data_IF_193024385672
#
_entry.id   IF_193024385672
#
_cell.length_a   1.000
_cell.length_b   1.000
_cell.length_c   1.000
_cell.angle_alpha   90.00
_cell.angle_beta   90.00
_cell.angle_gamma   90.00
#
_symmetry.space_group_name_H-M   'P 1'
#
loop_
_entity.id
_entity.type
_entity.pdbx_description
1 polymer ?
#
# COMPACT_ATOMS: atom_id res chain seq x y z
N UNK A 1 17.93 13.32 -18.62
CA UNK A 1 16.75 13.08 -17.92
C UNK A 1 16.71 13.13 -16.76
N UNK A 2 15.80 14.09 -16.28
CA UNK A 2 15.56 14.26 -15.01
C UNK A 2 15.02 13.56 -14.13
N UNK A 3 15.70 12.65 -13.39
CA UNK A 3 15.12 12.42 -11.68
C UNK A 3 14.66 13.16 -11.05
N UNK A 4 13.22 13.74 -11.30
CA UNK A 4 12.61 14.13 -10.22
C UNK A 4 12.90 13.16 -8.61
N UNK A 5 13.37 14.30 -7.81
CA UNK A 5 13.92 13.67 -6.71
C UNK A 5 12.23 14.25 -5.90
N UNK A 6 11.23 12.47 -5.93
CA UNK A 6 9.97 12.54 -5.02
C UNK A 6 10.27 11.26 -3.97
N UNK A 7 11.26 11.22 -4.28
CA UNK A 7 12.24 9.98 -3.18
C UNK A 7 11.96 9.81 -1.86
N UNK A 8 11.15 10.69 -1.38
CA UNK A 8 10.85 10.22 0.68
C UNK A 8 9.61 11.15 0.68
N UNK A 9 8.59 10.29 0.73
CA UNK A 9 7.65 9.94 1.24
C UNK A 9 7.25 9.43 2.95
N UNK A 10 7.48 10.73 3.90
CA UNK A 10 7.86 9.78 5.37
C UNK A 10 6.52 9.02 5.58
N UNK A 11 5.48 9.68 5.07
CA UNK A 11 4.11 8.58 5.16
C UNK A 11 4.35 6.90 5.18
N UNK A 12 5.14 6.78 4.45
CA UNK A 12 5.51 5.29 3.93
C UNK A 12 5.73 4.78 5.14
N UNK A 13 6.86 5.14 5.54
CA UNK A 13 7.71 4.57 6.63
C UNK A 13 6.66 4.32 8.22
N UNK A 14 5.84 5.29 8.63
CA UNK A 14 4.53 5.74 9.44
C UNK A 14 3.78 4.18 9.50
N UNK A 15 3.22 4.15 8.13
CA UNK A 15 2.19 3.19 7.44
C UNK A 15 2.43 1.43 7.36
N UNK A 16 4.50 1.70 7.06
CA UNK A 16 4.87 0.12 6.78
C UNK A 16 4.91 -0.20 8.82
N UNK A 17 4.88 0.43 9.30
CA UNK A 17 5.29 0.42 11.10
C UNK A 17 3.65 0.18 11.58
N UNK A 18 2.75 -0.42 10.42
CA UNK A 18 1.09 -0.17 11.23
C UNK A 18 0.68 1.33 11.67
N UNK A 19 1.26 1.90 11.66
CA UNK A 19 1.43 3.43 12.42
C UNK A 19 0.24 4.41 11.54
N UNK A 20 -0.80 4.45 11.94
CA UNK A 20 -1.48 5.50 11.09
C UNK A 20 -1.31 7.07 11.55
N UNK A 21 -0.96 8.26 9.93
CA UNK A 21 -0.10 9.15 9.55
C UNK A 21 -1.52 9.82 10.20
N UNK A 22 -1.75 11.06 11.23
CA UNK A 22 -2.58 12.11 11.14
C UNK A 22 -3.17 12.54 9.89
N UNK A 23 -4.32 12.64 10.20
CA UNK A 23 -4.99 13.31 9.03
C UNK A 23 -5.66 11.73 7.99
N UNK A 24 -5.14 10.67 8.39
CA UNK A 24 -4.87 9.25 7.40
C UNK A 24 -6.52 8.87 7.73
N UNK A 25 -7.27 8.49 6.63
CA UNK A 25 -8.42 7.20 6.68
C UNK A 25 -8.30 5.72 6.78
N UNK A 26 -8.40 4.96 7.86
CA UNK A 26 -8.53 3.91 7.25
C UNK A 26 -9.22 3.15 6.34
N UNK A 27 -9.03 2.36 5.52
CA UNK A 27 -10.23 1.70 4.54
C UNK A 27 -9.85 0.51 4.96
N UNK A 28 -11.16 -0.33 4.97
CA UNK A 28 -11.15 -1.43 4.79
C UNK A 28 -10.82 -2.55 3.45
N UNK A 29 -10.26 -3.33 3.91
CA UNK A 29 -9.66 -4.60 2.73
C UNK A 29 -10.35 -6.26 2.86
N UNK A 30 -10.85 -6.01 1.57
CA UNK A 30 -11.48 -7.41 1.41
C UNK A 30 -10.20 -8.17 0.29
N UNK A 31 -10.21 -9.74 0.63
CA UNK A 31 -9.22 -10.29 0.22
C UNK A 31 -7.54 -10.24 -0.16
N UNK A 32 -7.38 -9.34 1.23
CA UNK A 32 -5.79 -9.71 1.70
C UNK A 32 -6.49 -10.59 3.17
N UNK A 33 -4.85 -10.78 3.82
CA UNK A 33 -5.07 -11.63 4.86
C UNK A 33 -5.53 -10.46 6.26
N UNK A 34 -6.15 -10.94 7.30
CA UNK A 34 -6.47 -9.31 8.30
C UNK A 34 -5.69 -9.00 8.79
N UNK A 35 -4.22 -9.52 8.64
CA UNK A 35 -2.96 -8.45 9.19
C UNK A 35 -2.80 -7.27 8.45
N UNK A 36 -3.15 -7.26 6.76
CA UNK A 36 -3.22 -5.85 6.57
C UNK A 36 -3.68 -5.25 6.42
N UNK A 37 -3.43 -3.82 6.10
CA UNK A 37 -3.85 -2.65 6.51
C UNK A 37 -4.06 -1.44 5.14
N UNK A 38 -5.21 -0.56 5.25
CA UNK A 38 -4.96 0.71 4.31
C UNK A 38 -5.24 1.49 5.01
N UNK A 39 -4.76 2.57 4.29
CA UNK A 39 -5.39 4.04 4.89
C UNK A 39 -5.16 5.04 3.31
N UNK A 40 -6.45 5.82 3.09
CA UNK A 40 -6.34 7.00 2.46
C UNK A 40 -5.54 8.49 3.34
N UNK A 41 -4.68 8.91 2.51
CA UNK A 41 -3.79 10.24 3.22
C UNK A 41 -3.39 10.90 1.68
N UNK A 42 -3.96 12.12 1.93
CA UNK A 42 -3.99 13.16 0.87
C UNK A 42 -4.92 12.39 -0.87
N UNK A 43 -4.11 12.39 -1.67
CA UNK A 43 -4.50 12.19 -2.41
C UNK A 43 -4.36 10.22 -3.06
N UNK A 44 -3.82 9.70 -2.13
CA UNK A 44 -3.09 8.20 -2.33
C UNK A 44 -3.99 7.49 -1.45
N UNK A 45 -3.64 6.03 -1.61
CA UNK A 45 -3.96 4.71 -1.06
C UNK A 45 -2.44 4.22 -0.49
N UNK A 46 -2.42 3.89 0.62
CA UNK A 46 -1.06 3.14 1.02
C UNK A 46 -1.61 1.65 1.79
N UNK A 47 -1.01 0.53 1.30
CA UNK A 47 -1.39 -0.65 1.25
C UNK A 47 -0.62 -1.38 2.28
N UNK A 48 -0.46 -1.82 3.62
CA UNK A 48 0.66 -2.30 4.59
C UNK A 48 -0.28 -4.17 3.69
N UNK A 49 1.05 -4.93 3.77
CA UNK A 49 0.86 -6.38 3.51
C UNK A 49 1.86 -7.28 3.26
N UNK A 50 1.81 -8.49 3.54
CA UNK A 50 2.93 -9.16 3.45
C UNK A 50 2.99 -9.87 1.88
N UNK A 51 1.54 -9.17 0.97
CA UNK A 51 1.67 -9.98 -0.09
C UNK A 51 2.57 -8.62 -0.94
N UNK A 52 2.84 -9.45 -2.36
CA UNK A 52 3.07 -8.58 -3.35
C UNK A 52 2.30 -7.97 -4.41
N UNK A 53 2.15 -6.39 -4.31
CA UNK A 53 1.29 -6.07 -5.23
C UNK A 53 1.73 -5.67 -6.64
N UNK A 54 0.85 -5.81 -7.77
CA UNK A 54 1.59 -6.73 -9.43
C UNK A 54 1.45 -5.55 -9.95
N UNK A 55 0.97 -4.26 -9.97
CA UNK A 55 0.68 -3.24 -11.18
C UNK A 55 0.40 -1.87 -10.45
N UNK A 56 0.43 -0.76 -10.60
CA UNK A 56 -0.04 0.21 -10.58
C UNK A 56 0.71 1.15 -8.95
N UNK A 57 1.75 0.36 -8.98
CA UNK A 57 2.56 0.77 -7.64
C UNK A 57 3.43 1.98 -7.96
N UNK A 58 3.31 3.55 -7.70
CA UNK A 58 3.67 4.78 -7.12
C UNK A 58 5.11 4.68 -6.85
N UNK A 59 5.03 3.97 -5.35
CA UNK A 59 6.46 3.50 -4.61
C UNK A 59 5.80 2.36 -3.72
N UNK A 60 6.35 1.65 -3.09
CA UNK A 60 6.76 0.75 -2.47
C UNK A 60 8.16 0.98 -1.04
N UNK A 61 8.00 0.34 -0.04
CA UNK A 61 8.65 -0.09 0.84
C UNK A 61 8.87 -0.64 1.35
N UNK A 62 10.11 -1.34 1.70
CA UNK A 62 9.71 -2.89 2.65
C UNK A 62 10.77 -2.95 4.07
N UNK A 63 10.11 -3.67 4.98
CA UNK A 63 10.54 -3.93 6.10
C UNK A 63 10.67 -5.14 6.94
N UNK A 64 11.24 -6.20 6.61
CA UNK A 64 11.08 -7.77 6.80
C UNK A 64 9.95 -8.69 5.39
N UNK A 65 9.19 -9.10 6.24
CA UNK A 65 8.16 -9.52 4.90
C UNK A 65 6.63 -8.61 5.07
N UNK A 66 7.35 -7.51 5.16
CA UNK A 66 5.53 -6.27 5.60
C UNK A 66 6.51 -5.75 4.48
N UNK A 67 5.45 -5.62 3.24
CA UNK A 67 5.28 -4.50 2.54
C UNK A 67 4.50 -3.47 2.57
N UNK A 68 4.84 -1.74 2.42
CA UNK A 68 3.82 -0.83 1.95
C UNK A 68 3.81 -0.50 0.38
N UNK A 69 2.73 -0.40 -0.27
CA UNK A 69 2.62 0.57 -1.62
C UNK A 69 1.94 1.24 -1.75
N UNK A 70 2.35 2.65 -1.82
CA UNK A 70 1.72 3.84 -2.22
C UNK A 70 1.43 3.76 -3.73
N UNK A 71 -0.23 4.34 -3.64
CA UNK A 71 -1.14 4.03 -5.40
C UNK A 71 -1.83 5.15 -5.32
N UNK A 72 -2.69 4.90 -7.05
CA UNK A 72 -3.32 6.13 -6.88
C UNK A 72 -4.31 5.17 -6.58
N UNK A 73 -5.99 6.17 -5.98
CA UNK A 73 -6.99 5.52 -5.57
C UNK A 73 -7.66 4.57 -6.81
N UNK A 74 -8.15 3.61 -6.30
CA UNK A 74 -9.29 2.92 -7.32
C UNK A 74 -9.89 1.95 -6.62
N UNK A 75 -10.97 1.15 -7.31
CA UNK A 75 -11.87 0.05 -6.75
C UNK A 75 -11.11 -1.06 -6.05
N UNK A 76 -9.95 -1.66 -7.23
CA UNK A 76 -9.48 -2.53 -6.61
C UNK A 76 -8.22 -2.73 -7.21
N UNK A 77 -7.33 -3.77 -6.66
CA UNK A 77 -6.17 -3.84 -6.89
C UNK A 77 -5.56 -5.27 -7.03
N UNK A 78 -4.34 -5.54 -7.61
CA UNK A 78 -4.03 -7.06 -8.07
C UNK A 78 -2.75 -7.43 -6.74
N UNK A 79 -2.83 -7.98 -6.53
CA UNK A 79 -2.11 -8.55 -5.78
C UNK A 79 -1.41 -10.32 -5.71
N UNK A 80 -0.45 -10.83 -5.27
CA UNK A 80 0.28 -11.90 -5.55
C UNK A 80 0.53 -12.80 -4.15
N UNK A 81 0.54 -14.21 -3.54
CA UNK A 81 0.82 -14.70 -2.66
C UNK A 81 2.04 -15.58 -2.91
N UNK A 82 2.53 -15.74 -3.60
CA UNK A 82 3.95 -15.98 -4.90
C UNK A 82 2.95 -17.44 -5.57
N UNK A 83 2.13 -17.67 -5.33
CA UNK A 83 1.50 -18.35 -6.25
C UNK A 83 0.39 -18.68 -6.95
N UNK A 84 -0.43 -17.54 -6.60
CA UNK A 84 -2.16 -17.12 -6.99
C UNK A 84 -1.82 -15.71 -7.41
N UNK A 85 -2.68 -14.86 -8.24
CA UNK A 85 -3.01 -13.78 -8.38
C UNK A 85 -4.57 -13.38 -8.43
N UNK A 86 -4.84 -12.36 -7.33
CA UNK A 86 -5.85 -12.14 -6.81
C UNK A 86 -6.31 -10.31 -6.80
N UNK A 87 -7.42 -10.76 -7.14
CA UNK A 87 -7.96 -8.71 -7.02
C UNK A 87 -8.32 -8.86 -5.51
N UNK A 88 -8.09 -7.53 -5.53
CA UNK A 88 -8.57 -7.37 -3.95
C UNK A 88 -9.25 -6.02 -3.69
N UNK A 89 -10.43 -5.58 -2.89
CA UNK A 89 -11.41 -4.28 -2.77
C UNK A 89 -10.60 -3.78 -1.51
N UNK A 90 -10.50 -2.33 -1.95
CA UNK A 90 -10.01 -1.19 -0.48
C UNK A 90 -11.22 -0.21 -0.76
N UNK A 91 -11.92 0.13 0.78
CA UNK A 91 -12.91 0.71 0.70
C UNK A 91 -12.95 1.49 1.80
#
# INVERSE_FOLDING_TARGET
>A
MNANRSDYDPAMYRFLNGRPVPESKELDIVGLSEASQAWRYKDYIYIRTPSIMLYDILDAKRLGTWYVFKTSPRSTYWFSDGRVEKEITVQ
#
